data_IF_119054340453
#
_entry.id   IF_119054340453
#
_cell.length_a   1.000
_cell.length_b   1.000
_cell.length_c   1.000
_cell.angle_alpha   90.00
_cell.angle_beta   90.00
_cell.angle_gamma   90.00
#
_symmetry.space_group_name_H-M   'P 1'
#
loop_
_entity.id
_entity.type
_entity.pdbx_description
1 polymer ?
#
# COMPACT_ATOMS: atom_id res chain seq x y z
N UNK A 1 6.40 4.66 -20.28
CA UNK A 1 5.72 3.20 -20.40
C UNK A 1 5.83 2.03 -20.99
N UNK A 2 6.67 2.24 -22.19
CA UNK A 2 7.34 1.32 -23.02
C UNK A 2 8.29 0.47 -22.13
N UNK A 3 9.11 1.28 -21.36
CA UNK A 3 10.69 0.09 -20.87
C UNK A 3 10.11 -0.29 -19.49
N UNK A 4 8.85 0.46 -18.80
CA UNK A 4 7.88 -0.39 -17.69
C UNK A 4 7.28 -1.44 -17.59
N UNK A 5 6.98 -1.48 -19.34
CA UNK A 5 6.08 -2.88 -19.58
C UNK A 5 6.91 -4.05 -20.26
N UNK A 6 7.92 -3.59 -20.77
CA UNK A 6 9.41 -4.59 -20.96
C UNK A 6 9.44 -4.71 -19.91
N UNK A 7 9.84 -4.22 -18.25
CA UNK A 7 10.54 -4.66 -16.92
C UNK A 7 9.85 -5.08 -16.66
N UNK A 8 8.34 -4.90 -16.99
CA UNK A 8 7.52 -6.45 -16.52
C UNK A 8 7.29 -7.68 -17.37
N UNK A 9 7.80 -7.53 -18.57
CA UNK A 9 7.30 -8.85 -19.07
C UNK A 9 8.96 -9.55 -18.66
N UNK A 10 10.23 -9.21 -18.71
CA UNK A 10 11.30 -10.17 -17.78
C UNK A 10 10.88 -10.43 -16.49
N UNK A 11 10.45 -9.78 -16.10
CA UNK A 11 9.63 -9.92 -14.52
C UNK A 11 8.71 -10.98 -13.97
N UNK A 12 8.07 -11.17 -15.00
CA UNK A 12 7.21 -12.42 -15.46
C UNK A 12 8.22 -13.73 -15.94
N UNK A 13 9.10 -13.61 -16.65
CA UNK A 13 9.56 -14.43 -17.25
C UNK A 13 10.95 -15.14 -16.39
N UNK A 14 10.64 -14.55 -14.62
CA UNK A 14 11.66 -14.21 -13.77
C UNK A 14 13.35 -13.97 -14.54
N UNK A 15 13.34 -13.20 -14.89
CA UNK A 15 14.78 -12.58 -15.68
C UNK A 15 15.02 -11.12 -15.02
N UNK A 16 14.97 -11.35 -13.16
CA UNK A 16 15.13 -10.16 -12.32
C UNK A 16 16.19 -9.40 -12.69
N UNK A 17 17.29 -9.54 -12.99
CA UNK A 17 18.65 -8.76 -13.45
C UNK A 17 18.09 -7.91 -14.75
N UNK A 18 17.43 -7.87 -15.65
CA UNK A 18 17.36 -7.11 -17.11
C UNK A 18 16.00 -6.48 -16.53
N UNK A 19 14.55 -7.32 -15.76
CA UNK A 19 13.96 -6.45 -15.40
C UNK A 19 14.42 -4.92 -14.80
N UNK A 20 15.06 -5.17 -13.18
CA UNK A 20 15.75 -4.30 -12.96
C UNK A 20 16.67 -3.28 -13.70
N UNK A 21 17.37 -3.97 -14.72
CA UNK A 21 18.19 -2.98 -15.88
C UNK A 21 16.90 -1.86 -16.50
N UNK A 22 15.80 -2.27 -16.96
CA UNK A 22 15.01 -1.95 -17.59
C UNK A 22 13.94 -0.93 -17.10
N UNK A 23 13.54 -1.33 -15.36
CA UNK A 23 12.68 -0.37 -14.60
C UNK A 23 14.25 1.25 -14.45
N UNK A 24 15.52 0.48 -14.12
CA UNK A 24 16.15 1.83 -13.73
C UNK A 24 16.30 2.88 -15.46
N UNK A 25 16.49 2.05 -15.77
CA UNK A 25 16.12 2.85 -17.65
C UNK A 25 14.86 3.46 -17.74
N UNK A 26 13.72 3.07 -17.49
CA UNK A 26 12.48 3.98 -17.08
C UNK A 26 12.56 4.96 -16.09
N UNK A 27 12.91 4.66 -14.79
CA UNK A 27 12.87 5.80 -13.91
C UNK A 27 13.56 6.66 -14.39
N UNK A 28 15.36 6.47 -14.81
CA UNK A 28 15.51 7.97 -15.64
C UNK A 28 14.96 8.52 -16.68
N UNK A 29 14.16 8.56 -17.08
CA UNK A 29 13.59 9.02 -18.41
C UNK A 29 12.42 9.72 -17.73
N UNK A 30 11.89 9.60 -16.12
CA UNK A 30 10.62 9.87 -15.59
C UNK A 30 11.46 11.62 -15.16
N UNK A 31 10.99 12.62 -15.58
CA UNK A 31 10.92 13.82 -15.00
C UNK A 31 10.33 13.83 -13.47
N UNK A 32 11.00 14.77 -12.86
CA UNK A 32 10.33 15.12 -11.11
C UNK A 32 8.67 15.15 -11.78
N UNK A 33 8.12 15.90 -12.47
CA UNK A 33 7.03 16.31 -12.68
C UNK A 33 5.67 14.95 -12.77
N UNK A 34 6.66 13.37 -13.79
CA UNK A 34 5.44 12.19 -13.00
C UNK A 34 5.89 11.72 -12.28
N UNK A 35 5.37 11.87 -10.96
CA UNK A 35 5.68 11.55 -9.34
C UNK A 35 4.96 10.48 -9.08
N UNK A 36 3.44 10.14 -9.62
CA UNK A 36 3.11 8.82 -9.42
C UNK A 36 3.51 7.55 -10.65
N UNK A 37 4.43 8.17 -11.80
CA UNK A 37 5.12 7.33 -13.37
C UNK A 37 6.09 6.59 -11.91
N UNK A 38 7.32 7.72 -11.41
CA UNK A 38 8.47 7.37 -10.59
C UNK A 38 8.01 6.50 -9.67
N UNK A 39 7.06 6.60 -8.88
CA UNK A 39 6.14 5.85 -7.81
C UNK A 39 6.10 4.51 -8.37
N UNK A 40 5.23 3.97 -9.20
CA UNK A 40 5.04 3.06 -9.97
C UNK A 40 6.19 2.41 -10.17
N UNK A 41 6.81 2.89 -10.63
CA UNK A 41 8.72 2.40 -11.01
C UNK A 41 8.98 1.62 -10.08
N UNK A 42 9.45 2.54 -8.95
CA UNK A 42 10.03 2.00 -7.75
C UNK A 42 9.85 1.43 -6.86
N UNK A 43 8.18 1.26 -6.98
CA UNK A 43 7.67 -0.20 -6.55
C UNK A 43 7.94 -1.79 -7.43
N UNK A 44 7.73 -1.16 -8.00
CA UNK A 44 8.12 -2.71 -9.28
C UNK A 44 9.94 -2.79 -9.02
N UNK A 45 10.11 -2.01 -8.87
CA UNK A 45 11.75 -2.24 -8.64
C UNK A 45 11.87 -2.76 -7.08
N UNK A 46 11.32 -2.66 -6.56
CA UNK A 46 11.18 -3.21 -4.37
C UNK A 46 10.83 -4.46 -4.76
N UNK A 47 9.55 -4.80 -5.35
CA UNK A 47 9.00 -6.48 -6.19
C UNK A 47 10.22 -7.08 -6.73
N UNK A 48 11.07 -6.26 -7.81
CA UNK A 48 11.77 -7.41 -8.10
C UNK A 48 13.09 -7.87 -6.96
N UNK A 49 13.44 -6.65 -6.10
CA UNK A 49 14.29 -7.02 -5.20
C UNK A 49 13.79 -8.65 -4.16
N UNK A 50 12.55 -7.85 -3.98
CA UNK A 50 11.65 -9.25 -3.30
C UNK A 50 12.07 -10.30 -3.68
N UNK A 51 12.28 -10.37 -5.09
CA UNK A 51 12.00 -11.94 -6.12
C UNK A 51 13.39 -12.26 -6.29
N UNK A 52 14.71 -11.27 -5.64
CA UNK A 52 15.60 -11.64 -5.96
C UNK A 52 16.26 -12.31 -4.26
N UNK A 53 15.52 -12.04 -3.32
CA UNK A 53 16.16 -12.54 -1.81
C UNK A 53 16.66 -10.90 -1.43
N UNK A 54 16.49 -10.02 -1.96
CA UNK A 54 16.91 -8.75 -1.56
C UNK A 54 16.31 -7.52 -0.65
N UNK A 55 16.23 -8.03 0.03
CA UNK A 55 14.99 -7.51 1.38
C UNK A 55 15.43 -6.15 1.48
N UNK A 56 16.54 -5.80 1.80
CA UNK A 56 16.96 -4.51 2.98
C UNK A 56 16.74 -4.02 1.57
N UNK A 57 17.44 -3.91 0.20
CA UNK A 57 16.95 -3.11 -1.04
C UNK A 57 15.48 -2.83 -1.35
N UNK A 58 15.24 -3.92 -0.69
CA UNK A 58 13.40 -3.73 -1.56
C UNK A 58 12.73 -3.06 -0.48
N UNK A 59 13.40 -2.81 0.95
CA UNK A 59 12.54 -2.24 2.15
C UNK A 59 13.02 -0.94 2.09
N UNK A 60 14.37 -0.56 1.32
CA UNK A 60 14.55 1.08 1.37
C UNK A 60 13.80 1.66 -0.14
N UNK A 61 13.57 0.36 -1.34
CA UNK A 61 12.89 0.62 -2.25
C UNK A 61 11.15 1.38 -1.83
N UNK A 62 10.73 0.69 -1.19
CA UNK A 62 9.43 0.92 -0.66
C UNK A 62 9.29 2.02 -0.07
N UNK A 63 10.27 2.38 1.31
CA UNK A 63 10.10 3.53 2.41
C UNK A 63 10.10 4.88 1.08
N UNK A 64 10.81 4.91 0.15
CA UNK A 64 11.21 5.91 -0.93
C UNK A 64 9.58 6.17 -1.25
N UNK A 65 8.74 5.22 -1.71
CA UNK A 65 7.55 4.82 -2.17
C UNK A 65 6.69 5.82 -1.13
N UNK A 66 6.69 5.26 0.07
CA UNK A 66 5.42 5.68 0.93
C UNK A 66 6.33 7.28 1.37
N UNK A 67 7.68 7.68 1.50
CA UNK A 67 8.13 9.16 0.89
C UNK A 67 7.12 10.26 0.30
N UNK A 68 7.21 9.50 -0.65
CA UNK A 68 6.35 10.31 -2.01
C UNK A 68 5.10 9.99 -1.85
N UNK A 69 4.23 9.03 -2.16
CA UNK A 69 2.79 8.87 -1.78
C UNK A 69 2.86 7.53 -0.55
N UNK A 70 2.20 7.98 0.63
CA UNK A 70 1.63 6.77 1.59
C UNK A 70 0.58 6.21 0.98
N UNK A 71 1.19 5.24 0.67
CA UNK A 71 -0.36 3.60 0.37
C UNK A 71 0.18 2.47 1.04
N UNK A 72 -1.42 1.97 0.94
CA UNK A 72 -1.32 0.21 1.82
C UNK A 72 -0.14 -0.41 1.12
N UNK A 73 0.07 -0.85 -0.15
CA UNK A 73 0.63 -1.73 -0.95
C UNK A 73 2.36 -1.39 -0.05
N UNK A 74 2.94 -0.33 -0.53
CA UNK A 74 4.00 -0.38 -0.23
C UNK A 74 4.47 -0.62 1.15
N UNK A 75 3.51 0.15 2.30
CA UNK A 75 2.93 -0.17 3.39
C UNK A 75 3.87 -1.53 3.83
N UNK A 76 2.97 -2.60 3.59
CA UNK A 76 2.90 -4.15 3.78
C UNK A 76 3.21 -4.61 2.92
N UNK A 77 4.54 -4.25 1.92
CA UNK A 77 5.30 -5.08 1.45
C UNK A 77 7.01 -4.58 2.37
N UNK A 78 6.84 -3.53 2.78
CA UNK A 78 7.66 -3.14 4.24
C UNK A 78 7.49 -4.06 5.04
N UNK A 79 6.40 -4.17 5.47
CA UNK A 79 6.42 -5.14 7.18
C UNK A 79 6.48 -6.44 6.74
N UNK A 80 6.50 -6.80 5.53
CA UNK A 80 6.79 -8.18 4.74
C UNK A 80 8.19 -8.68 5.17
N UNK A 81 8.82 -7.32 4.23
CA UNK A 81 10.43 -7.17 4.45
C UNK A 81 11.26 -7.50 5.37
N UNK A 82 10.26 -6.58 6.24
CA UNK A 82 10.96 -6.57 8.09
C UNK A 82 10.86 -8.03 8.66
N UNK A 83 9.80 -8.21 8.42
CA UNK A 83 9.37 -9.68 9.00
C UNK A 83 10.46 -10.94 8.16
N UNK A 84 10.82 -10.75 7.32
CA UNK A 84 11.12 -12.07 6.73
C UNK A 84 13.10 -11.45 7.21
N UNK A 85 13.31 -10.24 7.39
CA UNK A 85 14.45 -9.81 8.30
C UNK A 85 14.70 -10.24 9.51
N UNK A 86 13.63 -10.52 10.17
CA UNK A 86 13.32 -10.34 11.20
C UNK A 86 13.88 -9.41 12.01
N UNK A 87 13.46 -7.88 11.46
CA UNK A 87 13.86 -6.72 11.98
C UNK A 87 12.71 -6.05 12.55
N UNK A 88 12.48 -6.40 14.01
CA UNK A 88 11.83 -5.41 14.95
C UNK A 88 11.33 -4.10 14.59
N UNK A 89 12.71 -3.32 14.86
CA UNK A 89 12.55 -1.70 14.78
C UNK A 89 11.61 -1.40 13.18
N UNK A 90 12.26 -2.20 12.22
CA UNK A 90 11.48 -1.74 10.79
C UNK A 90 10.32 -2.18 10.82
N UNK A 91 10.03 -3.44 11.41
CA UNK A 91 8.61 -4.06 11.44
C UNK A 91 7.41 -3.30 12.47
N UNK A 92 7.84 -2.75 13.17
CA UNK A 92 7.04 -1.34 14.24
C UNK A 92 6.98 0.07 13.66
N UNK A 93 8.02 0.43 12.90
CA UNK A 93 8.18 1.83 11.86
C UNK A 93 7.34 1.37 10.44
N UNK A 94 7.21 0.13 10.04
CA UNK A 94 6.21 -0.19 8.81
C UNK A 94 5.21 -0.24 9.52
N UNK A 95 4.72 -0.84 10.37
CA UNK A 95 3.17 -0.80 10.65
C UNK A 95 2.78 0.19 11.17
N UNK A 96 3.93 1.29 11.71
CA UNK A 96 3.12 2.67 12.13
C UNK A 96 2.71 3.49 11.32
N UNK A 97 3.87 3.67 10.48
CA UNK A 97 3.63 4.02 9.10
C UNK A 97 2.53 3.53 7.97
N UNK A 98 2.20 2.41 7.93
CA UNK A 98 0.47 2.12 7.58
C UNK A 98 -0.60 2.82 8.32
N UNK A 99 -0.47 2.71 9.29
CA UNK A 99 -1.36 3.02 10.36
C UNK A 99 -1.56 4.59 10.05
N UNK A 100 -1.06 5.50 9.87
CA UNK A 100 -0.44 7.02 9.48
C UNK A 100 -1.24 7.22 8.02
N UNK A 101 -1.51 6.34 7.29
CA UNK A 101 -2.06 6.91 5.66
C UNK A 101 -3.69 6.92 5.90
N UNK A 102 -3.98 8.24 5.47
CA UNK A 102 -5.15 8.88 5.33
C UNK A 102 -5.92 8.61 4.10
N UNK A 103 -6.73 7.73 4.10
CA UNK A 103 -7.77 7.77 3.17
C UNK A 103 -8.69 9.24 2.11
N UNK A 104 -7.97 9.52 2.79
CA UNK A 104 -9.19 10.79 2.44
C UNK A 104 -10.27 10.82 2.18
N UNK A 105 -11.40 9.88 2.87
CA UNK A 105 -12.96 9.35 2.69
C UNK A 105 -13.45 10.80 3.78
N UNK A 106 -14.56 11.57 3.00
CA UNK A 106 -15.61 12.10 3.62
C UNK A 106 -16.39 11.50 4.78
N UNK A 107 -16.68 12.37 5.65
CA UNK A 107 -17.60 11.24 6.96
C UNK A 107 -18.61 11.01 6.65
N UNK A 108 -18.63 9.93 6.96
CA UNK A 108 -20.29 9.17 6.81
C UNK A 108 -22.05 9.78 7.11
N UNK A 109 -21.41 11.48 7.48
CA UNK A 109 -22.60 11.95 7.97
C UNK A 109 -23.42 12.67 6.66
N UNK A 110 -22.59 12.88 5.27
CA UNK A 110 -23.22 12.48 3.40
C UNK A 110 -24.60 11.99 3.42
N UNK A 111 -24.67 10.79 3.89
CA UNK A 111 -25.19 9.25 4.10
C UNK A 111 -26.80 9.01 5.05
N UNK A 112 -26.38 10.30 6.37
CA UNK A 112 -27.56 10.21 7.49
C UNK A 112 -28.57 10.91 6.85
N UNK A 113 -29.71 10.73 7.03
CA UNK A 113 -30.95 11.07 6.88
C UNK A 113 -30.99 12.42 8.20
N UNK A 114 -31.61 13.64 7.59
CA UNK A 114 -31.42 14.83 8.32
C UNK A 114 -32.98 15.10 8.50
N UNK A 115 -33.52 14.49 7.68
CA UNK A 115 -35.04 15.17 7.72
C UNK A 115 -36.11 14.24 6.97
N UNK A 116 -37.60 13.78 7.19
CA UNK A 116 -38.53 12.76 6.38
C UNK A 116 -38.72 13.13 5.52
N UNK A 117 -38.41 14.23 4.64
CA UNK A 117 -38.72 14.38 3.62
C UNK A 117 -38.53 13.46 2.48
N UNK A 118 -39.63 12.96 1.52
CA UNK A 118 -39.33 11.95 1.28
C UNK A 118 -38.69 12.33 -0.11
N UNK A 119 -38.38 13.97 -0.75
CA UNK A 119 -37.12 14.23 -1.71
C UNK A 119 -35.75 13.92 -1.33
N UNK A 120 -35.36 13.90 0.28
CA UNK A 120 -34.34 13.82 0.69
C UNK A 120 -33.71 12.40 1.30
N UNK A 121 -34.89 11.50 0.93
CA UNK A 121 -34.91 9.79 1.12
C UNK A 121 -34.34 9.53 0.05
N UNK A 122 -35.01 9.80 -1.34
CA UNK A 122 -34.42 9.11 -2.35
C UNK A 122 -33.13 9.87 -2.90
N UNK A 123 -32.84 11.04 -2.74
CA UNK A 123 -31.25 11.54 -3.23
C UNK A 123 -30.31 10.52 -2.46
N UNK A 124 -30.58 10.51 -0.77
CA UNK A 124 -29.88 9.65 0.35
C UNK A 124 -29.50 8.71 -0.47
N UNK A 125 -30.87 7.95 -0.73
CA UNK A 125 -30.89 6.24 -1.45
C UNK A 125 -30.27 6.32 -2.28
N UNK A 126 -29.72 6.76 -3.44
CA UNK A 126 -29.29 6.96 -4.60
C UNK A 126 -28.08 7.15 -4.51
N UNK A 127 -27.61 8.14 -3.32
CA UNK A 127 -25.99 8.32 -3.13
C UNK A 127 -25.64 6.94 -2.38
N UNK A 128 -26.10 6.47 -1.69
CA UNK A 128 -25.56 5.68 -1.05
C UNK A 128 -25.20 4.11 -1.62
N UNK A 129 -26.15 4.15 -3.12
CA UNK A 129 -26.17 2.86 -3.86
C UNK A 129 -24.42 3.25 -5.02
N UNK A 130 -24.66 4.23 -5.14
CA UNK A 130 -23.66 4.69 -6.53
C UNK A 130 -22.28 4.45 -6.45
N UNK A 131 -21.48 4.77 -7.98
CA UNK A 131 -20.30 3.56 -7.92
C UNK A 131 -19.23 4.68 -6.83
N UNK A 132 -19.26 6.01 -6.29
CA UNK A 132 -18.84 6.78 -5.47
C UNK A 132 -18.40 6.21 -4.08
N UNK A 133 -19.69 5.64 -3.28
CA UNK A 133 -19.84 5.07 -2.54
C UNK A 133 -19.27 3.89 -2.34
N UNK A 134 -19.72 2.60 -3.33
CA UNK A 134 -18.83 1.80 -3.38
C UNK A 134 -17.40 1.95 -3.36
N UNK A 135 -16.80 2.51 -3.99
CA UNK A 135 -15.93 3.18 -4.16
C UNK A 135 -14.75 2.70 -2.75
N UNK A 136 -15.31 3.77 -1.70
CA UNK A 136 -15.45 4.17 -0.69
C UNK A 136 -15.13 3.23 -0.12
N UNK A 137 -16.06 2.22 -0.04
CA UNK A 137 -16.36 0.91 0.99
C UNK A 137 -15.25 -0.08 1.01
N UNK A 138 -15.05 0.24 -0.62
CA UNK A 138 -13.85 -1.12 -1.10
C UNK A 138 -12.53 -0.67 -0.75
N UNK A 139 -12.13 0.68 -0.58
CA UNK A 139 -11.26 1.38 -0.59
C UNK A 139 -10.80 1.40 1.01
N UNK A 140 -12.11 1.66 2.37
CA UNK A 140 -11.76 0.83 3.68
C UNK A 140 -11.34 -0.69 3.81
N UNK A 141 -12.34 -1.74 3.10
CA UNK A 141 -12.23 -2.38 3.20
C UNK A 141 -10.53 -3.02 2.65
N UNK A 142 -10.41 -3.08 2.37
CA UNK A 142 -8.56 -2.37 1.40
C UNK A 142 -7.62 -2.71 2.49
N UNK A 143 -7.82 -1.30 3.02
CA UNK A 143 -7.11 -0.44 4.32
C UNK A 143 -6.70 -1.57 5.26
N UNK A 144 -8.51 -1.74 6.03
CA UNK A 144 -8.75 -2.63 6.82
C UNK A 144 -7.94 -4.28 6.85
N UNK A 145 -8.15 -5.16 5.75
CA UNK A 145 -7.63 -5.73 5.35
C UNK A 145 -6.28 -5.88 5.79
N UNK A 146 -5.71 -4.74 5.37
CA UNK A 146 -4.16 -4.62 5.11
C UNK A 146 -3.61 -4.31 6.43
N UNK A 147 -4.52 -3.59 7.04
CA UNK A 147 -4.32 -3.40 8.70
C UNK A 147 -4.12 -4.88 9.54
N UNK A 148 -4.87 -5.68 9.03
CA UNK A 148 -5.14 -7.05 10.11
C UNK A 148 -4.21 -8.05 9.94
N UNK A 149 -3.87 -7.70 8.29
CA UNK A 149 -2.83 -8.97 8.24
C UNK A 149 -1.47 -8.61 8.52
N UNK A 150 -0.95 -7.06 8.73
CA UNK A 150 -0.09 -7.03 8.97
C UNK A 150 0.34 -7.18 10.66
N UNK A 151 -0.60 -6.49 10.95
CA UNK A 151 -0.84 -7.24 12.62
C UNK A 151 -0.71 -8.51 13.10
N UNK A 152 -1.67 -9.99 12.11
CA UNK A 152 -1.44 -10.86 12.25
C UNK A 152 -0.20 -11.36 12.04
N UNK A 153 0.98 -10.69 10.92
CA UNK A 153 2.32 -11.26 10.55
C UNK A 153 3.03 -11.09 11.61
N UNK A 154 3.20 -9.73 12.74
CA UNK A 154 3.77 -8.80 13.77
C UNK A 154 3.57 -9.81 15.00
N UNK A 155 2.52 -10.05 15.03
CA UNK A 155 1.85 -10.70 16.42
C UNK A 155 2.65 -11.81 16.63
N UNK A 156 3.25 -12.70 16.13
CA UNK A 156 4.29 -13.64 16.17
C UNK A 156 5.62 -13.52 16.84
N UNK A 157 6.09 -11.88 16.79
CA UNK A 157 7.24 -11.61 16.99
C UNK A 157 6.92 -10.62 18.38
N UNK A 158 5.87 -9.87 18.30
CA UNK A 158 5.43 -8.54 19.67
C UNK A 158 5.00 -9.23 20.70
N UNK A 159 4.44 -10.71 20.85
CA UNK A 159 3.96 -11.78 22.58
C UNK A 159 3.86 -12.55 21.64
N UNK A 160 4.61 -13.83 22.83
CA UNK A 160 4.04 -15.05 22.91
C UNK A 160 1.70 -15.01 23.46
N UNK A 161 2.06 -14.06 24.03
CA UNK A 161 0.36 -13.71 24.32
C UNK A 161 0.17 -12.77 23.97
N UNK A 162 -1.33 -12.70 24.01
CA UNK A 162 -2.26 -11.34 23.54
C UNK A 162 -2.28 -10.16 24.12
N UNK A 163 -1.87 -10.19 25.68
CA UNK A 163 -2.20 -9.18 26.49
C UNK A 163 -0.69 -8.05 26.16
N UNK A 164 0.29 -8.96 26.30
CA UNK A 164 1.79 -8.01 25.49
C UNK A 164 1.60 -7.61 24.58
N UNK A 165 0.96 -7.68 23.23
CA UNK A 165 0.89 -6.83 22.00
C UNK A 165 0.55 -5.84 22.46
N UNK A 166 -0.56 -5.24 23.54
CA UNK A 166 -1.19 -3.94 23.50
C UNK A 166 -0.07 -3.07 23.95
N UNK A 167 1.15 -3.31 23.93
CA UNK A 167 2.40 -2.38 24.75
C UNK A 167 3.45 -1.71 23.80
N UNK A 168 3.08 -2.47 22.38
CA UNK A 168 4.01 -2.21 21.16
C UNK A 168 3.84 -1.38 20.91
#
# INVERSE_FOLDING_TARGET
KLRVNIGNIYFVKKEYEEALKSYRKALDQVTHMQKETRIKIMNNIGLVFVKMNKYDEALSSFENCMEEKPDFKPAMNMVICANILDDREKMKEAFQRMLDIHLGIEDEDKYVLHSNDPREILVVEAIKNDNLRQWEKAKKQEAERCILMAAKLISTHVASNFSDGFTW
#
